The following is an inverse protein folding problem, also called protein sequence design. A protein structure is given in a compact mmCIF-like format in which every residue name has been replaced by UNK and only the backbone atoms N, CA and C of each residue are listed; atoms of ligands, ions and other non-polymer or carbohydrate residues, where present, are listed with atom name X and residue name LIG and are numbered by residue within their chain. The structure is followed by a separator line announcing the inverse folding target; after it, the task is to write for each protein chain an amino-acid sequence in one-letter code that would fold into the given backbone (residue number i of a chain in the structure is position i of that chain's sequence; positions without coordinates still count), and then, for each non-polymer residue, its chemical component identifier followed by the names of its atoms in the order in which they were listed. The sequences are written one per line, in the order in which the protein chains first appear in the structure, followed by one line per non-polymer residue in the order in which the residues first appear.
data_IF_542838987385
#
_entry.id   IF_542838987385
#
_cell.length_a   1.000
_cell.length_b   1.000
_cell.length_c   1.000
_cell.angle_alpha   90.00
_cell.angle_beta   90.00
_cell.angle_gamma   90.00
#
_symmetry.space_group_name_H-M   'P 1'
#
loop_
_entity.id
_entity.type
_entity.pdbx_description
1 polymer ?
#
# COMPACT_ATOMS: atom_id res chain seq x y z
N UNK A 1 11.89 -6.83 3.22
CA UNK A 1 11.74 -6.39 4.39
C UNK A 1 10.26 -5.11 4.12
N UNK A 2 9.13 -5.55 3.82
CA UNK A 2 7.98 -4.30 3.59
C UNK A 2 6.84 -5.16 3.21
N UNK A 3 5.56 -4.96 3.65
CA UNK A 3 4.31 -5.04 2.66
C UNK A 3 3.15 -3.76 2.68
N UNK A 4 3.11 -3.32 1.45
CA UNK A 4 2.09 -2.52 1.85
C UNK A 4 0.92 -3.03 0.20
N UNK A 5 -0.33 -2.49 0.40
CA UNK A 5 -1.38 -2.75 -0.13
C UNK A 5 -2.83 -1.58 -0.27
N UNK A 6 -3.24 -1.46 -1.44
CA UNK A 6 -4.25 -0.49 -1.38
C UNK A 6 -5.19 -1.06 -2.45
N UNK A 7 -6.33 -0.34 -2.32
CA UNK A 7 -7.95 -1.04 -2.43
C UNK A 7 -8.58 -0.34 -2.83
N UNK A 8 -8.89 -0.51 -4.37
CA UNK A 8 -10.00 0.27 -4.80
C UNK A 8 -11.26 -0.11 -5.43
N UNK A 9 -12.51 -0.01 -4.25
CA UNK A 9 -13.74 -0.05 -3.93
C UNK A 9 -14.29 0.86 -4.54
N UNK A 10 -15.83 0.47 -4.50
CA UNK A 10 -17.09 1.72 -5.05
C UNK A 10 -17.28 2.49 -4.03
N UNK A 11 -17.02 2.97 -2.99
CA UNK A 11 -17.49 3.50 -2.02
C UNK A 11 -15.66 4.80 -1.71
N UNK A 12 -14.57 3.83 -2.50
CA UNK A 12 -13.47 4.89 -2.57
C UNK A 12 -12.41 3.84 -2.07
N UNK A 13 -11.22 4.59 -1.70
CA UNK A 13 -9.79 3.55 -1.53
C UNK A 13 -9.41 3.59 0.05
N UNK A 14 -9.05 2.09 -0.02
CA UNK A 14 -8.31 1.75 1.60
C UNK A 14 -7.07 1.40 1.08
N UNK A 15 -5.86 2.07 2.06
CA UNK A 15 -4.29 2.04 1.92
C UNK A 15 -4.08 1.60 3.38
N UNK A 16 -2.88 0.59 3.22
CA UNK A 16 -1.93 -0.22 4.49
C UNK A 16 -1.21 -0.32 4.10
N UNK A 17 -0.46 -0.07 4.79
CA UNK A 17 1.08 -0.28 5.20
C UNK A 17 1.55 -0.96 6.86
N UNK A 18 2.53 -1.72 6.55
CA UNK A 18 3.51 -1.71 7.57
C UNK A 18 4.81 -1.00 7.81
N UNK A 19 5.36 -1.00 8.58
CA UNK A 19 6.49 0.19 9.17
C UNK A 19 8.08 -0.49 9.34
N UNK A 20 7.98 -1.40 9.48
CA UNK A 20 9.47 -2.31 9.60
C UNK A 20 10.13 -2.88 7.72
N UNK A 21 11.17 -1.64 8.50
CA UNK A 21 12.02 -1.41 7.16
C UNK A 21 13.53 -1.96 7.30
N UNK A 22 14.49 -2.68 6.47
CA UNK A 22 15.36 -2.82 5.87
C UNK A 22 16.66 -1.36 6.01
N UNK A 23 17.31 -1.03 7.00
CA UNK A 23 18.17 0.54 6.33
C UNK A 23 19.79 -0.25 6.21
N UNK A 24 19.57 -1.46 6.40
CA UNK A 24 21.12 -1.85 6.23
C UNK A 24 21.22 -3.41 6.79
N UNK A 25 22.29 -3.57 6.94
CA UNK A 25 23.15 -5.34 7.54
C UNK A 25 22.72 -4.54 8.76
N UNK A 26 22.00 -5.71 9.94
CA UNK A 26 21.89 -5.74 10.78
C UNK A 26 20.95 -4.31 11.05
N UNK A 27 20.55 -3.40 10.54
CA UNK A 27 19.47 -2.58 10.91
C UNK A 27 18.30 -2.46 10.20
N UNK A 28 17.43 -3.01 11.50
CA UNK A 28 15.87 -2.90 11.34
C UNK A 28 15.39 -2.06 12.08
N UNK A 29 14.47 -0.71 11.81
CA UNK A 29 13.77 0.15 12.06
C UNK A 29 12.38 0.28 11.42
N UNK A 30 12.09 1.33 12.13
CA UNK A 30 10.18 1.99 11.77
C UNK A 30 10.42 3.10 11.12
N UNK A 31 10.21 2.78 9.62
CA UNK A 31 9.66 3.86 9.08
C UNK A 31 8.27 3.80 8.19
N UNK A 32 7.29 5.29 8.28
CA UNK A 32 6.04 5.25 7.49
C UNK A 32 6.74 5.21 5.87
N UNK A 33 5.60 4.33 5.28
CA UNK A 33 5.34 3.86 4.35
C UNK A 33 4.27 4.56 3.75
N UNK A 34 3.50 5.46 4.04
CA UNK A 34 2.42 5.84 3.66
C UNK A 34 3.03 7.83 3.82
N UNK A 35 2.49 7.99 2.47
CA UNK A 35 2.70 9.39 2.71
C UNK A 35 1.36 9.97 1.88
N UNK A 36 0.70 11.40 2.71
CA UNK A 36 -0.11 11.91 2.11
C UNK A 36 0.03 13.47 1.42
N UNK A 37 0.08 13.58 -0.16
CA UNK A 37 -0.25 14.91 -0.59
C UNK A 37 -1.39 15.75 -0.75
N UNK A 38 -2.03 16.69 -0.02
CA UNK A 38 -3.44 16.92 -0.80
C UNK A 38 -3.80 18.59 -0.94
N UNK A 39 -4.44 18.94 -1.56
CA UNK A 39 -4.65 20.73 -1.81
C UNK A 39 -6.20 20.71 -1.59
N UNK A 40 -6.78 20.76 -0.20
CA UNK A 40 -8.31 20.85 -0.01
C UNK A 40 -9.17 21.71 -1.07
N UNK A 41 -10.15 20.24 -0.88
CA UNK A 41 -11.48 20.54 -2.03
C UNK A 41 -10.61 20.60 -3.29
N UNK A 42 -9.90 20.35 -3.84
CA UNK A 42 -9.16 20.07 -5.12
C UNK A 42 -8.81 18.19 -5.60
N UNK A 43 -7.71 18.06 -5.33
CA UNK A 43 -6.84 16.75 -4.96
C UNK A 43 -6.11 15.74 -3.71
N UNK A 44 -6.47 15.20 -3.89
CA UNK A 44 -6.08 14.28 -2.25
C UNK A 44 -5.01 12.72 -2.89
N UNK A 45 -3.66 12.62 -2.83
CA UNK A 45 -2.55 11.82 -3.10
C UNK A 45 -2.60 10.87 -1.68
N UNK A 46 -2.39 9.49 -2.05
CA UNK A 46 -2.08 8.52 -0.95
C UNK A 46 -0.83 7.96 -1.69
N UNK A 47 0.44 8.07 -1.51
CA UNK A 47 1.38 7.19 -1.62
C UNK A 47 1.95 6.24 -1.08
N UNK A 48 2.00 5.29 -1.34
CA UNK A 48 2.64 3.66 -0.55
C UNK A 48 4.25 3.64 -1.37
N UNK A 49 5.05 3.16 -0.38
CA UNK A 49 6.29 2.68 -0.91
C UNK A 49 6.90 1.83 -0.17
N UNK A 50 7.65 0.56 -1.52
CA UNK A 50 8.63 -0.29 -0.99
C UNK A 50 9.67 -0.45 -1.62
N UNK A 51 10.65 -1.58 -1.58
CA UNK A 51 11.93 -1.47 -2.17
C UNK A 51 13.17 -0.71 -1.26
N UNK A 52 13.90 -0.07 -2.15
CA UNK A 52 15.63 0.62 -1.39
C UNK A 52 14.56 1.63 -0.79
N UNK A 53 14.74 2.10 0.65
CA UNK A 53 14.32 2.74 1.55
C UNK A 53 15.03 4.67 0.77
N UNK A 54 16.35 4.61 0.64
CA UNK A 54 17.16 5.94 0.09
C UNK A 54 16.62 6.26 -0.90
N UNK A 55 15.82 5.26 -2.10
CA UNK A 55 15.18 6.07 -3.07
C UNK A 55 14.53 6.19 -2.70
N UNK A 56 13.09 5.34 -2.27
CA UNK A 56 11.79 5.78 -1.90
C UNK A 56 11.82 7.34 -1.05
N UNK A 57 12.74 7.27 -0.11
CA UNK A 57 12.66 8.33 0.48
C UNK A 57 13.18 10.06 -0.27
N UNK A 58 13.96 9.67 -1.08
CA UNK A 58 14.33 10.71 -2.35
C UNK A 58 12.69 11.19 -2.80
N UNK A 59 12.62 10.40 -3.59
CA UNK A 59 11.29 10.20 -4.32
C UNK A 59 10.39 11.39 -3.77
N UNK A 60 10.08 10.55 -2.56
CA UNK A 60 8.77 11.34 -1.32
C UNK A 60 9.36 12.70 -1.38
N UNK A 61 10.91 13.08 -0.84
CA UNK A 61 10.91 14.27 -0.67
C UNK A 61 11.34 14.32 -1.51
N UNK A 62 11.50 14.63 -2.87
CA UNK A 62 11.10 15.49 -4.08
C UNK A 62 10.15 15.75 -4.17
N UNK A 63 9.30 15.03 -4.45
CA UNK A 63 7.26 15.80 -4.36
C UNK A 63 6.87 16.37 -3.52
N UNK A 64 7.59 16.35 -2.74
CA UNK A 64 7.10 17.43 -1.29
C UNK A 64 7.41 19.04 -1.42
N UNK A 65 8.97 18.98 -1.88
CA UNK A 65 9.84 19.89 -1.93
C UNK A 65 8.90 20.64 -3.15
N UNK A 66 8.56 20.13 -4.63
CA UNK A 66 7.52 20.53 -5.48
C UNK A 66 6.72 20.87 -5.20
N UNK A 67 5.92 20.64 -4.19
CA UNK A 67 4.31 21.14 -3.49
C UNK A 67 5.01 22.45 -2.82
N UNK A 68 5.84 22.73 -2.00
CA UNK A 68 6.84 23.73 -1.26
C UNK A 68 7.16 24.98 -2.31
N UNK A 69 7.49 24.18 -3.25
CA UNK A 69 8.11 25.29 -4.19
C UNK A 69 7.55 26.04 -5.12
N UNK A 70 6.53 25.83 -5.13
CA UNK A 70 5.83 26.59 -6.12
C UNK A 70 5.54 26.52 -7.33
N UNK A 71 6.59 26.06 -8.21
CA UNK A 71 6.40 25.30 -9.71
C UNK A 71 5.57 24.34 -10.05
N UNK A 72 4.75 24.77 -10.71
CA UNK A 72 3.77 23.76 -11.04
C UNK A 72 4.58 22.48 -12.04
N UNK A 73 5.60 23.04 -12.38
CA UNK A 73 6.04 21.69 -13.60
C UNK A 73 7.13 20.88 -12.41
N UNK A 74 6.98 20.66 -10.47
CA UNK A 74 7.39 20.15 -10.01
C UNK A 74 6.51 19.77 -9.02
N UNK A 75 5.43 20.40 -8.96
CA UNK A 75 4.64 20.01 -8.14
C UNK A 75 3.52 19.38 -8.45
N UNK A 76 3.46 18.13 -7.78
CA UNK A 76 2.63 16.71 -7.90
C UNK A 76 1.02 17.06 -8.26
N UNK A 77 0.56 17.83 -6.79
CA UNK A 77 -0.79 18.46 -6.79
C UNK A 77 -1.05 19.05 -7.99
N UNK A 78 0.06 20.11 -8.92
CA UNK A 78 -0.74 20.96 -9.90
C UNK A 78 -1.48 19.89 -10.76
N UNK A 79 -1.25 18.76 -11.34
CA UNK A 79 -2.01 18.03 -12.19
C UNK A 79 -3.50 18.39 -12.33
N UNK A 80 -3.80 17.99 -13.55
CA UNK A 80 -5.53 17.76 -14.16
C UNK A 80 -6.04 16.93 -13.91
N UNK A 81 -5.10 15.61 -13.89
CA UNK A 81 -6.01 14.20 -13.43
C UNK A 81 -4.96 13.49 -12.49
N UNK A 82 -5.21 12.20 -11.71
CA UNK A 82 -4.61 11.18 -11.02
C UNK A 82 -3.46 10.42 -11.92
N UNK A 83 -4.14 10.27 -13.48
CA UNK A 83 -3.13 9.70 -14.38
C UNK A 83 -1.75 10.19 -14.90
N UNK A 84 -1.53 11.75 -14.87
CA UNK A 84 -0.37 13.05 -14.43
C UNK A 84 -0.20 12.47 -13.38
N UNK A 85 -0.12 12.66 -12.09
CA UNK A 85 -0.13 12.35 -10.75
C UNK A 85 1.18 10.86 -11.32
N UNK A 86 0.90 10.08 -11.57
CA UNK A 86 0.95 8.35 -12.08
C UNK A 86 2.60 8.94 -12.66
N UNK A 87 2.26 9.74 -13.70
CA UNK A 87 3.33 10.05 -14.78
C UNK A 87 4.29 10.95 -14.11
N UNK A 88 4.06 12.17 -13.39
CA UNK A 88 5.24 12.58 -12.49
C UNK A 88 5.97 11.52 -11.33
N UNK A 89 5.21 10.84 -10.99
CA UNK A 89 5.84 9.91 -9.98
C UNK A 89 6.96 8.71 -10.43
N UNK A 90 6.72 8.66 -11.86
CA UNK A 90 7.30 7.85 -12.57
C UNK A 90 8.52 8.78 -12.98
N UNK A 91 8.61 9.44 -13.49
CA UNK A 91 9.26 10.38 -13.72
C UNK A 91 10.45 10.76 -12.96
N UNK A 92 9.62 11.04 -11.52
CA UNK A 92 10.91 11.16 -10.24
C UNK A 92 11.54 10.31 -10.06
N UNK A 93 10.60 9.00 -10.51
CA UNK A 93 11.74 7.56 -9.95
C UNK A 93 12.70 7.78 -10.36
N UNK A 94 12.42 7.63 -11.99
CA UNK A 94 13.84 7.54 -12.79
C UNK A 94 14.90 8.58 -12.31
N UNK A 95 13.94 9.99 -12.41
CA UNK A 95 14.97 10.92 -11.85
C UNK A 95 16.17 10.16 -10.80
N UNK A 96 15.38 9.76 -9.69
CA UNK A 96 16.43 9.63 -8.53
C UNK A 96 17.02 8.44 -8.64
N UNK A 97 16.57 6.81 -9.41
CA UNK A 97 17.23 6.13 -9.82
C UNK A 97 18.63 6.71 -10.88
N UNK A 98 18.34 6.90 -11.67
CA UNK A 98 19.05 7.31 -12.59
C UNK A 98 20.62 8.50 -12.05
N UNK A 99 20.37 9.12 -10.79
CA UNK A 99 21.07 9.97 -9.78
C UNK A 99 22.05 9.10 -9.35
N UNK A 100 21.31 7.86 -8.55
CA UNK A 100 22.45 7.44 -7.72
C UNK A 100 22.51 6.06 -8.23
N UNK A 101 21.67 5.42 -9.75
CA UNK A 101 22.68 4.15 -9.96
C UNK A 101 23.75 3.92 -10.36
N UNK A 102 24.57 3.14 -10.01
CA UNK A 102 26.28 3.28 -10.53
C UNK A 102 25.91 1.77 -11.43
N UNK A 103 26.57 1.65 -12.83
CA UNK A 103 26.48 0.30 -13.31
C UNK A 103 27.54 -0.58 -12.74
N UNK A 104 28.53 -0.33 -12.04
CA UNK A 104 29.16 -1.39 -11.30
C UNK A 104 29.56 -1.75 -9.91
N UNK A 105 27.86 -1.39 -9.06
CA UNK A 105 27.89 -1.85 -7.94
C UNK A 105 26.88 -3.02 -7.54
N UNK A 106 26.39 -3.50 -8.41
CA UNK A 106 25.68 -4.22 -7.93
C UNK A 106 24.35 -4.38 -7.08
N UNK A 107 24.12 -3.35 -6.65
CA UNK A 107 23.38 -2.87 -5.48
C UNK A 107 21.75 -1.80 -6.44
N UNK A 108 21.11 -3.03 -5.70
CA UNK A 108 19.75 -2.89 -6.29
C UNK A 108 18.91 -1.21 -5.65
N UNK A 109 19.06 -0.61 -6.34
CA UNK A 109 17.80 1.17 -6.34
C UNK A 109 16.62 0.72 -6.02
N UNK A 110 16.14 0.21 -7.09
CA UNK A 110 14.77 -0.45 -7.32
C UNK A 110 13.70 0.18 -5.89
N UNK A 111 12.57 0.82 -6.69
CA UNK A 111 11.80 0.66 -5.35
C UNK A 111 9.93 0.92 -6.32
N UNK A 112 9.20 0.45 -5.69
CA UNK A 112 7.99 0.62 -6.05
C UNK A 112 6.73 1.23 -5.61
N UNK A 113 6.05 1.87 -5.70
CA UNK A 113 4.80 2.73 -5.25
C UNK A 113 3.50 2.08 -6.04
N UNK A 114 2.28 2.13 -4.90
CA UNK A 114 1.21 2.39 -4.75
C UNK A 114 0.80 3.97 -5.31
N UNK A 115 0.33 4.38 -6.38
CA UNK A 115 -0.54 5.89 -6.10
C UNK A 115 -1.87 5.83 -5.80
N UNK A 116 -2.39 6.23 -5.16
CA UNK A 116 -3.83 6.34 -4.92
C UNK A 116 -4.28 7.62 -4.58
N UNK A 117 -5.79 7.80 -5.13
CA UNK A 117 -6.30 9.15 -4.94
C UNK A 117 -7.13 9.74 -5.63
N UNK A 118 -8.02 11.17 -5.32
CA UNK A 118 -8.56 11.68 -6.34
C UNK A 118 -8.32 13.09 -6.46
N UNK A 119 -8.91 13.49 -7.73
CA UNK A 119 -8.95 15.14 -7.95
C UNK A 119 -10.22 15.17 -8.44
N UNK A 120 -10.82 16.51 -8.24
CA UNK A 120 -12.20 17.13 -7.99
C UNK A 120 -12.66 17.13 -9.56
N UNK A 121 -13.66 16.12 -9.67
CA UNK A 121 -14.30 16.23 -10.80
C UNK A 121 -13.86 14.70 -11.49
N UNK A 122 -13.09 13.77 -10.34
CA UNK A 122 -12.33 12.56 -11.23
C UNK A 122 -13.31 11.75 -10.52
N UNK A 123 -13.32 10.27 -10.91
CA UNK A 123 -13.36 8.59 -9.71
C UNK A 123 -11.93 8.86 -8.98
N UNK A 124 -12.13 8.25 -8.25
CA UNK A 124 -10.90 7.60 -7.27
C UNK A 124 -10.53 6.71 -7.90
N UNK A 125 -8.94 6.87 -8.08
CA UNK A 125 -8.14 6.04 -8.92
C UNK A 125 -6.82 5.42 -8.41
N UNK A 126 -6.28 4.27 -8.38
CA UNK A 126 -5.13 3.71 -7.79
C UNK A 126 -3.93 3.14 -9.04
N UNK A 127 -3.17 3.01 -9.09
CA UNK A 127 -1.87 2.98 -9.70
C UNK A 127 -0.78 2.28 -9.03
N UNK A 128 -0.14 1.43 -9.91
CA UNK A 128 1.07 0.94 -9.88
C UNK A 128 1.99 0.66 -9.98
N UNK A 129 3.50 2.03 -9.98
CA UNK A 129 4.26 2.39 -10.39
C UNK A 129 5.44 1.75 -10.00
N UNK A 130 6.29 0.62 -11.36
CA UNK A 130 6.99 -0.20 -11.43
C UNK A 130 8.28 1.02 -11.34
N UNK A 131 9.51 0.22 -10.80
CA UNK A 131 10.85 0.85 -10.85
C UNK A 131 11.34 1.41 -12.13
N UNK A 132 10.62 0.96 -13.43
CA UNK A 132 11.29 1.97 -14.71
C UNK A 132 10.09 2.85 -14.85
N UNK A 133 9.24 3.66 -14.23
CA UNK A 133 8.45 4.41 -13.94
C UNK A 133 7.33 4.45 -14.81
N UNK A 134 7.07 3.21 -15.50
CA UNK A 134 5.96 3.09 -16.32
C UNK A 134 5.09 2.71 -15.10
N UNK A 135 3.94 2.68 -15.11
CA UNK A 135 2.76 2.31 -14.39
C UNK A 135 1.24 1.39 -14.85
N UNK A 136 0.59 0.61 -14.06
CA UNK A 136 -0.68 0.28 -14.21
C UNK A 136 -1.97 0.28 -13.55
N UNK A 137 -3.26 0.64 -14.18
CA UNK A 137 -4.12 1.28 -13.01
C UNK A 137 -5.12 0.14 -12.71
N UNK A 138 -5.64 0.28 -11.26
CA UNK A 138 -6.53 -0.66 -11.02
C UNK A 138 -7.47 -0.72 -11.81
N UNK A 139 -8.42 -1.76 -11.64
CA UNK A 139 -9.97 -1.81 -12.65
C UNK A 139 -10.97 -2.77 -11.51
N UNK A 140 -12.19 -2.42 -12.24
CA UNK A 140 -13.00 -3.30 -11.31
C UNK A 140 -12.55 -4.96 -11.14
N UNK A 141 -11.61 -5.91 -11.93
CA UNK A 141 -12.04 -7.34 -12.24
C UNK A 141 -10.43 -6.90 -11.36
N UNK A 142 -9.36 -6.24 -11.32
CA UNK A 142 -8.12 -6.08 -10.66
C UNK A 142 -8.21 -4.87 -9.62
N UNK A 143 -9.08 -5.17 -8.51
CA UNK A 143 -9.19 -4.11 -7.37
C UNK A 143 -8.29 -3.40 -6.47
N UNK A 144 -7.38 -4.19 -6.72
CA UNK A 144 -6.08 -4.00 -5.33
C UNK A 144 -4.50 -4.13 -6.08
N UNK A 145 -4.07 -3.15 -5.50
CA UNK A 145 -2.43 -3.63 -5.75
C UNK A 145 -1.91 -4.21 -4.58
N UNK A 146 -0.74 -4.85 -4.37
CA UNK A 146 0.48 -5.04 -3.65
C UNK A 146 1.85 -4.69 -3.58
N UNK A 147 2.48 -4.27 -2.96
CA UNK A 147 3.85 -4.34 -2.99
C UNK A 147 5.02 -4.95 -1.85
N UNK A 148 5.84 -5.61 -1.60
CA UNK A 148 7.02 -5.94 -1.17
C UNK A 148 6.31 -7.42 -1.06
N UNK A 149 6.38 -7.91 0.10
CA UNK A 149 6.43 -9.17 0.84
C UNK A 149 4.74 -9.55 0.78
N UNK A 150 4.29 -9.24 -0.63
CA UNK A 150 2.94 -9.52 -0.98
C UNK A 150 2.22 -11.13 -0.73
N UNK A 151 3.01 -12.25 -0.85
CA UNK A 151 2.85 -13.66 -1.46
C UNK A 151 2.02 -14.40 -0.39
N UNK A 152 1.51 -13.58 1.32
CA UNK A 152 1.61 -14.56 2.11
C UNK A 152 0.27 -13.83 2.33
N UNK A 153 -0.29 -12.72 2.41
CA UNK A 153 -1.21 -11.70 2.62
C UNK A 153 -2.40 -12.36 1.17
N UNK A 154 -2.17 -12.49 -0.06
CA UNK A 154 -2.61 -12.29 -1.38
C UNK A 154 -3.79 -13.57 -1.17
N UNK A 155 -3.79 -14.59 -0.66
CA UNK A 155 -5.20 -15.73 -0.84
C UNK A 155 -5.91 -15.41 -0.02
N UNK A 156 -6.33 -14.05 0.95
CA UNK A 156 -7.33 -14.09 1.83
C UNK A 156 -7.80 -12.53 0.70
N UNK A 157 -7.28 -12.07 0.24
CA UNK A 157 -7.40 -10.89 -0.69
C UNK A 157 -8.38 -11.33 -2.27
N UNK A 158 -7.45 -12.02 -2.88
CA UNK A 158 -8.26 -13.16 -3.67
C UNK A 158 -10.19 -14.12 -3.55
N UNK A 159 -9.58 -14.27 -1.91
CA UNK A 159 -11.26 -14.86 -1.61
C UNK A 159 -12.30 -14.01 -1.31
N UNK A 160 -12.11 -12.93 -0.86
CA UNK A 160 -12.88 -12.37 0.26
C UNK A 160 -13.05 -10.94 -0.67
N UNK A 161 -12.20 -10.17 -1.68
CA UNK A 161 -11.93 -9.31 -1.80
C UNK A 161 -12.82 -8.78 -3.30
N UNK A 162 -13.66 -8.23 -3.50
CA UNK A 162 -13.96 -7.75 -5.15
C UNK A 162 -14.21 -5.94 -4.87
N UNK A 163 -14.53 -5.71 -6.34
CA UNK A 163 -15.03 -3.99 -6.17
C UNK A 163 -16.31 -3.44 -5.09
N UNK A 164 -17.14 -4.53 -5.05
CA UNK A 164 -18.59 -4.15 -4.07
C UNK A 164 -18.50 -4.60 -3.02
N UNK A 165 -17.32 -4.88 -2.23
CA UNK A 165 -16.95 -5.12 -0.72
C UNK A 165 -17.65 -4.02 -0.37
N UNK A 166 -18.27 -4.42 0.97
CA UNK A 166 -18.20 -2.76 1.78
C UNK A 166 -16.69 -2.45 3.02
N UNK A 167 -16.62 -1.57 3.03
CA UNK A 167 -15.43 -0.73 3.40
C UNK A 167 -14.71 -1.62 4.79
N UNK A 168 -15.91 -2.05 6.00
CA UNK A 168 -15.56 -2.07 7.26
C UNK A 168 -15.04 -3.75 6.93
N UNK A 169 -15.73 -4.40 5.91
CA UNK A 169 -14.97 -5.84 5.62
C UNK A 169 -13.79 -5.56 4.46
N UNK A 170 -13.66 -5.16 3.55
CA UNK A 170 -12.38 -5.01 3.32
C UNK A 170 -11.27 -4.41 4.17
N UNK A 171 -11.56 -3.64 5.34
CA UNK A 171 -10.58 -3.25 6.34
C UNK A 171 -10.13 -4.94 7.20
N UNK A 172 -11.39 -5.71 7.48
CA UNK A 172 -10.79 -7.05 7.78
C UNK A 172 -10.21 -7.48 7.58
N UNK A 173 -10.63 -7.62 6.43
CA UNK A 173 -9.91 -8.34 5.24
C UNK A 173 -8.13 -8.00 4.71
N UNK A 174 -8.05 -6.43 4.99
CA UNK A 174 -7.02 -6.23 4.93
C UNK A 174 -6.24 -6.53 5.94
N UNK A 175 -6.37 -6.12 7.33
CA UNK A 175 -5.97 -6.67 8.54
C UNK A 175 -5.50 -8.07 8.92
N UNK A 176 -6.47 -9.19 8.37
CA UNK A 176 -6.44 -10.75 8.21
C UNK A 176 -4.95 -10.69 7.07
N UNK A 177 -4.93 -10.26 6.18
CA UNK A 177 -4.13 -10.36 4.91
C UNK A 177 -2.52 -9.86 5.76
N UNK A 178 -2.22 -8.64 6.55
CA UNK A 178 -1.37 -8.65 7.30
C UNK A 178 -0.84 -9.37 8.41
N UNK A 179 -2.23 -9.70 9.11
CA UNK A 179 -1.91 -11.00 10.30
C UNK A 179 -1.34 -12.22 9.83
N UNK A 180 -1.29 -12.39 8.53
CA UNK A 180 -1.20 -13.83 7.56
C UNK A 180 0.40 -13.49 7.41
N UNK A 181 1.15 -12.68 6.97
CA UNK A 181 2.17 -12.43 6.47
C UNK A 181 3.42 -11.57 7.43
N UNK A 182 3.02 -11.13 8.92
CA UNK A 182 3.06 -10.98 9.59
C UNK A 182 3.88 -12.19 10.59
N UNK A 183 3.02 -13.21 10.73
CA UNK A 183 3.32 -14.47 11.16
C UNK A 183 4.33 -15.61 10.21
N UNK A 184 4.39 -15.18 8.65
CA UNK A 184 4.93 -16.30 7.83
C UNK A 184 6.29 -15.42 7.79
N UNK A 185 6.67 -13.89 7.90
CA UNK A 185 7.63 -13.55 7.51
C UNK A 185 8.14 -12.21 8.07
N UNK A 186 8.98 -12.24 9.07
CA UNK A 186 9.32 -11.38 10.00
C UNK A 186 9.91 -9.86 9.07
N UNK A 187 10.32 -9.69 8.06
CA UNK A 187 10.36 -8.96 7.29
C UNK A 187 9.73 -7.76 7.56
N UNK A 188 8.09 -8.22 7.65
CA UNK A 188 7.28 -7.31 7.39
C UNK A 188 6.86 -7.29 9.51
N UNK A 189 6.26 -5.55 10.03
CA UNK A 189 5.96 -5.92 11.07
C UNK A 189 5.46 -4.43 11.58
N UNK A 190 4.14 -4.44 12.40
CA UNK A 190 3.71 -3.04 13.39
C UNK A 190 4.56 -2.84 13.94
N UNK A 191 4.50 -1.30 13.66
CA UNK A 191 2.77 -0.68 13.55
C UNK A 191 2.58 -0.45 12.35
N UNK A 192 0.94 -0.51 12.25
CA UNK A 192 0.54 -0.76 10.71
C UNK A 192 0.09 0.64 10.35
N UNK A 193 -0.23 1.39 9.45
CA UNK A 193 -0.64 2.87 8.60
C UNK A 193 -1.69 2.61 8.07
N UNK A 194 -3.30 2.81 8.45
CA UNK A 194 -4.50 2.77 7.58
C UNK A 194 -4.71 4.04 7.71
N UNK A 195 -5.34 3.84 6.22
CA UNK A 195 -6.00 4.94 5.59
C UNK A 195 -7.48 4.90 4.53
N UNK A 196 -8.52 5.33 5.28
CA UNK A 196 -9.89 4.82 4.24
C UNK A 196 -10.06 6.44 3.53
N UNK A 197 -10.13 6.66 2.33
CA UNK A 197 -10.43 7.62 1.23
C UNK A 197 -11.78 7.53 0.60
N UNK A 198 -12.81 8.20 1.52
CA UNK A 198 -14.01 8.21 1.11
C UNK A 198 -14.00 8.34 -0.69
N UNK A 199 -14.68 8.55 -1.31
CA UNK A 199 -15.29 8.68 -2.86
C UNK A 199 -15.73 10.20 -2.66
N UNK A 200 -15.40 11.20 -3.23
CA UNK A 200 -15.92 12.38 -3.41
C UNK A 200 -15.50 13.36 -1.89
N UNK A 201 -14.78 12.99 -1.02
CA UNK A 201 -14.24 13.42 0.03
C UNK A 201 -12.77 13.80 -0.10
N UNK A 202 -12.49 14.91 0.13
CA UNK A 202 -11.35 15.98 0.23
C UNK A 202 -10.86 16.46 1.54
N UNK A 203 -11.36 16.21 2.54
CA UNK A 203 -11.10 16.99 4.20
C UNK A 203 -10.04 16.39 4.66
N UNK A 204 -9.48 16.61 5.54
CA UNK A 204 -8.20 16.71 6.46
C UNK A 204 -8.11 15.65 6.87
N UNK A 205 -7.77 14.51 6.36
CA UNK A 205 -7.72 13.25 7.45
C UNK A 205 -6.23 12.33 7.71
N UNK A 206 -6.03 12.06 8.78
CA UNK A 206 -4.98 11.40 8.94
C UNK A 206 -5.20 9.81 9.32
N UNK A 207 -3.91 8.93 8.87
CA UNK A 207 -4.25 7.42 8.61
C UNK A 207 -3.88 7.08 10.24
N UNK A 208 -5.06 6.12 10.61
CA UNK A 208 -5.21 5.13 11.79
C UNK A 208 -3.72 4.61 12.05
N UNK A 209 -3.09 4.39 12.96
CA UNK A 209 -2.08 3.97 13.03
C UNK A 209 -2.21 2.54 14.23
N UNK A 210 -2.11 1.51 13.66
CA UNK A 210 -2.44 0.09 14.72
C UNK A 210 -1.02 -0.17 15.03
N UNK A 211 -1.05 0.22 16.55
CA UNK A 211 0.42 -0.70 17.34
C UNK A 211 0.32 -2.06 17.52
N UNK A 212 1.51 -2.70 17.78
CA UNK A 212 1.47 -4.12 17.89
C UNK A 212 0.83 -4.82 18.76
N UNK A 213 0.34 -4.08 19.74
CA UNK A 213 -0.38 -4.66 20.78
C UNK A 213 -1.89 -3.61 20.65
N UNK A 214 -2.00 -3.77 19.51
CA UNK A 214 -3.84 -2.64 19.59
C UNK A 214 -4.63 -3.86 19.94
N UNK A 215 -5.78 -3.57 20.85
CA UNK A 215 -6.81 -4.39 21.14
C UNK A 215 -7.72 -4.96 20.04
N UNK A 216 -7.85 -4.07 19.08
CA UNK A 216 -9.03 -4.53 17.77
C UNK A 216 -8.11 -5.74 17.16
N UNK A 217 -6.88 -5.28 16.49
CA UNK A 217 -6.17 -6.42 15.98
C UNK A 217 -5.69 -7.61 16.63
N UNK A 218 -5.73 -7.35 17.90
CA UNK A 218 -5.53 -8.68 18.98
C UNK A 218 -6.71 -9.10 18.33
N UNK A 219 -8.08 -8.93 19.01
CA UNK A 219 -8.77 -9.45 18.85
C UNK A 219 -9.90 -10.30 17.66
N UNK A 220 -9.32 -9.28 16.36
CA UNK A 220 -9.57 -9.89 14.94
C UNK A 220 -8.72 -10.71 14.88
N UNK A 221 -6.95 -11.13 15.00
CA UNK A 221 -6.27 -12.34 15.15
C UNK A 221 -7.04 -13.56 15.90
N UNK A 222 -7.31 -13.34 16.91
CA UNK A 222 -7.49 -14.06 17.80
C UNK A 222 -8.71 -14.88 17.28
N UNK A 223 -10.13 -14.34 16.99
CA UNK A 223 -11.27 -14.91 16.33
C UNK A 223 -11.10 -15.60 14.93
N UNK A 224 -10.16 -15.05 13.96
CA UNK A 224 -9.89 -15.51 12.71
C UNK A 224 -8.98 -16.88 13.13
N UNK A 225 -8.15 -16.84 13.69
CA UNK A 225 -7.22 -18.07 14.12
C UNK A 225 -8.22 -18.72 14.73
N UNK A 226 -9.38 -18.77 15.62
CA UNK A 226 -10.67 -19.74 16.45
C UNK A 226 -11.53 -20.27 14.97
N UNK A 227 -11.62 -19.18 14.02
CA UNK A 227 -12.80 -19.95 13.15
C UNK A 227 -12.23 -20.74 11.82
N UNK A 228 -10.96 -20.25 11.87
CA UNK A 228 -10.09 -20.93 10.87
C UNK A 228 -10.24 -22.41 11.21
N UNK A 229 -10.20 -22.72 12.44
CA UNK A 229 -9.43 -24.41 12.95
C UNK A 229 -11.16 -24.62 13.44
N UNK A 230 -12.16 -23.92 13.36
CA UNK A 230 -13.30 -24.46 13.69
C UNK A 230 -13.71 -25.12 12.14
N UNK A 231 -13.51 -24.21 11.10
CA UNK A 231 -14.28 -24.71 9.93
C UNK A 231 -13.27 -25.77 9.38
N UNK A 232 -11.53 -25.84 9.51
CA UNK A 232 -11.00 -27.10 9.06
C UNK A 232 -11.13 -28.34 10.00
N UNK A 233 -11.80 -28.12 11.09
CA UNK A 233 -12.30 -29.48 11.82
C UNK A 233 -13.83 -30.63 11.33
N UNK A 234 -14.27 -29.23 10.20
CA UNK A 234 -15.75 -29.51 10.09
C UNK A 234 -15.49 -29.96 8.25
N UNK A 235 -14.29 -30.14 8.11
CA UNK A 235 -14.05 -30.75 6.67
C UNK A 235 -13.88 -32.38 6.58
N UNK A 236 -14.51 -32.56 5.58
CA UNK A 236 -14.07 -34.42 5.27
C UNK A 236 -13.09 -34.97 5.89
N UNK A 237 -13.47 -35.93 6.07
CA UNK A 237 -11.84 -36.57 6.24
C UNK A 237 -11.86 -37.45 4.88
N UNK A 238 -10.62 -37.44 4.18
CA UNK A 238 -10.40 -38.13 3.19
C UNK A 238 -10.96 -39.78 2.80
N UNK A 239 -11.60 -39.52 1.59
CA UNK A 239 -12.17 -41.18 1.07
C UNK A 239 -11.13 -42.64 1.36
N UNK A 240 -10.14 -42.43 0.95
CA UNK A 240 -9.03 -43.34 0.87
C UNK A 240 -8.25 -43.56 2.71
N UNK A 241 -8.97 -42.94 3.55
CA UNK A 241 -8.68 -43.83 4.40
C UNK A 241 -9.42 -44.63 5.25
N UNK A 242 -10.47 -45.12 4.60
CA UNK A 242 -12.01 -46.15 5.12
C UNK A 242 -11.30 -46.98 4.70
N UNK A 243 -10.46 -47.75 5.40
CA UNK A 243 -9.94 -49.40 5.25
C UNK A 243 -10.75 -50.06 6.71
#
# INVERSE_FOLDING_TARGET
MTYCVAIKLRDGLLFASDTRTNAGVDHVATFGKMRQLAEPGRIRLVLLSSGNLATSQSVASLLELGVRGGDPATNILAVDSLYDAAVRLGATLREVIARDARPDEGTDFSSHFLLGGQVAGEAPRLFHVYPQGNFIEATRDTPYFQIGEAKYGKPILDRVLDYDTPRDEAIKCTLISFDSTMRSNLSVGAPLDLFWHPRDDFSAREPTRLAEHDPYLAGLREQWGRGLRQAFATLPEPDWLAD
#
